data_IF_662457538894
#
_entry.id   IF_662457538894
#
_cell.length_a   1.000
_cell.length_b   1.000
_cell.length_c   1.000
_cell.angle_alpha   90.00
_cell.angle_beta   90.00
_cell.angle_gamma   90.00
#
_symmetry.space_group_name_H-M   'P 1'
#
loop_
_entity.id
_entity.type
_entity.pdbx_description
1 polymer ?
#
# COMPACT_ATOMS: atom_id res chain seq x y z
N UNK A 1 5.24 -9.38 -5.19
CA UNK A 1 6.14 -9.67 -4.50
C UNK A 1 7.56 -9.40 -4.71
N UNK A 2 8.63 -9.10 -4.09
CA UNK A 2 9.67 -8.56 -4.03
C UNK A 2 10.39 -8.86 -5.35
N UNK A 3 10.63 -7.59 -6.19
CA UNK A 3 11.62 -7.90 -7.21
C UNK A 3 13.00 -8.46 -6.99
N UNK A 4 13.43 -9.56 -7.52
CA UNK A 4 14.05 -9.99 -7.79
C UNK A 4 16.21 -9.28 -7.59
N UNK A 5 15.62 -8.19 -8.73
CA UNK A 5 17.03 -7.30 -8.71
C UNK A 5 17.37 -6.49 -7.79
N UNK A 6 16.09 -6.07 -6.32
CA UNK A 6 16.54 -5.56 -5.19
C UNK A 6 17.11 -6.98 -4.46
N UNK A 7 16.32 -7.58 -3.97
CA UNK A 7 16.70 -8.46 -3.19
C UNK A 7 18.41 -9.45 -2.98
N UNK A 8 18.78 -9.25 -4.55
CA UNK A 8 19.71 -9.85 -4.89
C UNK A 8 21.31 -8.69 -4.76
N UNK A 9 20.77 -7.20 -4.12
CA UNK A 9 21.51 -6.75 -3.82
C UNK A 9 22.33 -7.09 -2.56
N UNK A 10 24.01 -7.18 -2.12
CA UNK A 10 24.32 -7.51 -1.09
C UNK A 10 23.99 -6.33 -0.32
N UNK A 11 24.09 -6.64 1.22
CA UNK A 11 23.36 -5.87 2.47
C UNK A 11 21.86 -5.44 2.71
N UNK A 12 21.49 -5.62 1.24
CA UNK A 12 19.57 -5.42 1.98
C UNK A 12 19.03 -7.03 2.43
N UNK A 13 18.70 -6.66 3.95
CA UNK A 13 18.66 -8.19 4.68
C UNK A 13 16.81 -8.21 5.23
N UNK A 14 16.31 -7.07 4.63
CA UNK A 14 14.75 -6.56 5.06
C UNK A 14 14.28 -6.13 4.02
N UNK A 15 12.82 -6.80 3.85
CA UNK A 15 12.04 -5.70 3.15
C UNK A 15 10.82 -5.44 4.11
N UNK A 16 10.31 -4.06 4.35
CA UNK A 16 8.52 -3.68 3.95
C UNK A 16 7.91 -3.94 2.73
N UNK A 17 6.85 -4.10 3.31
CA UNK A 17 5.61 -4.25 2.12
C UNK A 17 4.07 -3.85 2.09
N UNK A 18 3.32 -3.50 1.14
CA UNK A 18 2.44 -3.43 1.56
C UNK A 18 1.87 -2.06 2.25
N UNK A 19 2.79 -0.98 2.16
CA UNK A 19 3.12 0.10 2.96
C UNK A 19 2.82 0.34 4.48
N UNK A 20 3.98 -0.92 4.09
CA UNK A 20 4.32 -0.89 6.14
C UNK A 20 3.47 -2.17 6.91
N UNK A 21 2.43 -2.72 6.15
CA UNK A 21 1.70 -3.80 6.37
C UNK A 21 2.35 -5.50 6.41
N UNK A 22 3.62 -5.35 5.85
CA UNK A 22 4.16 -6.60 6.29
C UNK A 22 5.91 -6.34 6.20
N UNK A 23 6.65 -7.26 7.46
CA UNK A 23 8.02 -7.23 7.09
C UNK A 23 8.69 -8.46 7.10
N UNK A 24 9.60 -8.47 6.23
CA UNK A 24 10.44 -9.52 5.83
C UNK A 24 12.05 -9.64 5.81
N UNK A 25 12.36 -10.75 6.63
CA UNK A 25 14.07 -11.02 6.50
C UNK A 25 13.72 -11.54 5.36
N UNK A 26 15.37 -11.23 4.37
CA UNK A 26 15.14 -11.88 2.76
C UNK A 26 15.54 -13.47 3.06
N UNK A 27 16.68 -13.09 3.92
CA UNK A 27 17.41 -14.57 3.94
C UNK A 27 16.90 -15.78 4.03
N UNK A 28 16.01 -15.76 4.36
CA UNK A 28 15.40 -16.91 4.76
C UNK A 28 13.62 -16.70 4.27
N UNK A 29 12.90 -15.47 3.98
CA UNK A 29 11.96 -15.06 3.68
C UNK A 29 10.73 -15.52 4.85
N UNK A 30 11.13 -15.30 5.79
CA UNK A 30 10.58 -15.28 7.16
C UNK A 30 9.53 -13.80 7.00
N UNK A 31 8.10 -14.12 7.53
CA UNK A 31 7.33 -13.10 7.75
C UNK A 31 7.77 -12.69 9.10
N UNK A 32 8.12 -11.71 9.66
CA UNK A 32 9.18 -10.92 11.32
C UNK A 32 7.45 -10.87 11.49
N UNK A 33 6.53 -9.95 10.56
CA UNK A 33 5.32 -8.97 11.41
C UNK A 33 4.42 -8.76 9.96
N UNK A 34 3.20 -9.20 10.61
CA UNK A 34 2.31 -9.00 9.30
C UNK A 34 0.93 -8.40 10.07
N UNK A 35 0.37 -7.37 9.27
CA UNK A 35 -0.74 -6.92 9.71
C UNK A 35 -1.69 -7.44 8.58
N UNK A 36 -3.20 -7.86 8.30
CA UNK A 36 -4.66 -7.63 7.64
C UNK A 36 -5.45 -6.79 8.32
N UNK A 37 -5.93 -6.56 7.03
CA UNK A 37 -7.62 -5.86 7.22
C UNK A 37 -8.49 -6.42 7.95
N UNK A 38 -9.38 -6.32 9.15
CA UNK A 38 -9.99 -6.41 10.16
C UNK A 38 -11.17 -6.76 8.95
N UNK A 39 -12.06 -7.99 8.86
CA UNK A 39 -13.35 -8.41 8.28
C UNK A 39 -14.79 -7.47 8.00
N UNK A 40 -14.63 -6.83 9.24
CA UNK A 40 -15.14 -5.72 9.68
C UNK A 40 -15.26 -4.47 8.87
N UNK A 41 -14.04 -3.85 8.78
CA UNK A 41 -13.41 -3.25 7.68
C UNK A 41 -13.55 -3.25 6.34
N UNK A 42 -13.03 -4.65 5.62
CA UNK A 42 -13.56 -4.88 4.48
C UNK A 42 -14.50 -4.68 4.10
N UNK A 43 -15.62 -5.46 5.29
CA UNK A 43 -17.09 -5.26 4.40
C UNK A 43 -17.83 -3.96 4.11
N UNK A 44 -17.19 -3.19 5.40
CA UNK A 44 -17.59 -1.73 5.55
C UNK A 44 -16.81 -0.63 4.79
N UNK A 45 -15.40 -1.22 3.77
CA UNK A 45 -15.22 -0.46 2.95
C UNK A 45 -15.89 -0.34 1.16
N UNK A 46 -16.34 -2.11 1.28
CA UNK A 46 -17.16 -2.08 0.17
C UNK A 46 -18.20 -1.65 0.22
N UNK A 47 -19.30 -1.95 1.41
CA UNK A 47 -20.30 -1.30 1.17
C UNK A 47 -20.74 0.21 1.12
N UNK A 48 -19.64 0.76 1.73
CA UNK A 48 -19.56 2.10 1.41
C UNK A 48 -19.43 2.80 0.47
N UNK A 49 -18.59 2.21 -0.79
CA UNK A 49 -17.78 2.62 -2.13
C UNK A 49 -18.60 1.77 -3.00
N UNK A 50 -19.56 1.29 -2.90
CA UNK A 50 -20.39 0.18 -3.80
C UNK A 50 -21.10 1.21 -4.65
N UNK A 51 -21.42 2.65 -4.27
CA UNK A 51 -22.50 3.38 -5.55
C UNK A 51 -21.10 4.42 -6.41
N UNK A 52 -19.85 4.12 -5.71
CA UNK A 52 -18.87 5.05 -6.49
C UNK A 52 -18.13 4.20 -7.91
N UNK A 53 -17.98 4.94 -8.53
CA UNK A 53 -17.88 4.34 -9.95
C UNK A 53 -16.08 4.38 -9.77
N UNK A 54 -15.55 2.86 -8.89
CA UNK A 54 -14.36 2.94 -8.85
C UNK A 54 -13.98 1.23 -8.65
N UNK A 55 -12.61 0.72 -8.85
CA UNK A 55 -12.43 -1.13 -9.00
C UNK A 55 -11.94 -0.88 -7.69
N UNK A 56 -11.55 -2.18 -7.53
CA UNK A 56 -10.45 -2.78 -6.72
C UNK A 56 -9.48 -3.33 -6.80
N UNK A 57 -8.06 -3.10 -6.20
CA UNK A 57 -7.28 -4.60 -5.78
C UNK A 57 -7.01 -5.06 -4.24
N UNK A 58 -6.48 -6.18 -4.38
CA UNK A 58 -6.15 -6.35 -2.96
C UNK A 58 -5.48 -7.48 -3.12
N UNK A 59 -4.46 -7.01 -1.95
CA UNK A 59 -3.33 -7.76 -2.13
C UNK A 59 -2.95 -8.92 -0.76
N UNK A 60 -2.92 -10.07 -0.99
CA UNK A 60 -2.75 -10.91 -0.16
C UNK A 60 -1.16 -11.87 0.03
N UNK A 61 -0.42 -11.75 0.95
CA UNK A 61 0.39 -12.04 0.91
C UNK A 61 1.83 -11.70 0.19
N UNK A 62 1.72 -10.12 0.05
CA UNK A 62 2.17 -9.72 -1.24
C UNK A 62 2.01 -10.36 -2.82
N UNK A 63 1.09 -10.62 -3.32
CA UNK A 63 0.39 -11.20 -4.10
C UNK A 63 -1.05 -10.04 -4.47
N UNK A 64 -0.95 -9.29 -5.94
CA UNK A 64 -2.45 -8.66 -6.19
C UNK A 64 -2.68 -9.29 -7.01
N UNK A 65 -4.65 -8.95 -6.83
CA UNK A 65 -5.39 -9.32 -7.10
C UNK A 65 -6.13 -7.91 -7.71
N UNK A 66 -6.85 -8.33 -9.14
CA UNK A 66 -7.45 -6.84 -9.40
C UNK A 66 -9.12 -7.12 -10.51
N UNK A 67 -9.65 -6.27 -10.81
CA UNK A 67 -10.63 -6.90 -11.53
C UNK A 67 -10.02 -6.98 -12.74
N UNK A 68 -11.21 -7.80 -13.82
CA UNK A 68 -10.57 -8.50 -14.90
C UNK A 68 -10.02 -7.22 -15.96
N UNK A 69 -11.52 -6.33 -15.74
CA UNK A 69 -11.71 -4.86 -16.80
C UNK A 69 -10.59 -3.75 -16.50
N UNK A 70 -10.11 -3.97 -15.33
CA UNK A 70 -9.33 -2.77 -14.88
C UNK A 70 -7.43 -3.57 -15.31
N UNK A 71 -7.03 -4.81 -15.59
CA UNK A 71 -6.35 -5.33 -16.04
C UNK A 71 -5.98 -5.54 -17.46
N UNK A 72 -7.29 -5.62 -18.07
CA UNK A 72 -7.26 -5.47 -19.61
C UNK A 72 -7.07 -3.99 -20.16
N UNK A 73 -7.78 -2.67 -19.20
CA UNK A 73 -7.47 -1.36 -20.02
C UNK A 73 -7.38 -0.74 -18.39
N UNK A 74 -5.96 -0.27 -17.96
CA UNK A 74 -5.86 0.42 -16.62
C UNK A 74 -6.55 1.96 -16.91
N UNK A 75 -5.46 2.10 -17.92
CA UNK A 75 -6.34 3.60 -18.74
C UNK A 75 -7.15 4.17 -18.40
N UNK A 76 -8.50 3.64 -18.76
CA UNK A 76 -9.60 3.54 -18.57
C UNK A 76 -10.09 3.80 -17.08
N UNK A 77 -9.80 3.61 -16.09
CA UNK A 77 -9.65 3.38 -14.56
C UNK A 77 -8.68 4.87 -14.16
N UNK A 78 -8.05 5.63 -14.69
CA UNK A 78 -6.67 6.67 -14.47
C UNK A 78 -5.49 6.17 -14.61
N UNK A 79 -5.37 5.17 -14.66
CA UNK A 79 -3.73 4.66 -14.89
C UNK A 79 -2.81 5.28 -16.12
N UNK A 80 -1.94 5.84 -15.60
CA UNK A 80 -0.88 6.04 -16.68
C UNK A 80 -0.60 5.06 -17.80
N UNK A 81 0.03 5.42 -18.89
CA UNK A 81 0.24 4.47 -20.48
C UNK A 81 1.28 3.61 -19.36
N UNK A 82 1.97 4.69 -19.23
CA UNK A 82 3.34 3.66 -18.44
C UNK A 82 3.62 2.61 -17.22
N UNK A 83 2.32 3.24 -16.25
CA UNK A 83 1.91 2.07 -15.14
C UNK A 83 0.89 0.42 -15.81
N UNK A 84 0.34 0.67 -17.37
CA UNK A 84 -0.21 -0.04 -18.66
C UNK A 84 0.38 -1.61 -18.18
N UNK A 85 1.48 -2.16 -18.49
CA UNK A 85 2.44 -3.23 -18.26
C UNK A 85 3.02 -3.60 -16.95
N UNK A 86 2.91 -2.41 -16.10
CA UNK A 86 3.39 -3.27 -14.76
C UNK A 86 1.55 -4.04 -14.20
N UNK A 87 0.62 -3.02 -14.21
CA UNK A 87 -0.63 -3.72 -13.84
C UNK A 87 -0.61 -5.09 -14.42
N UNK A 88 -0.70 -5.20 -15.76
CA UNK A 88 -0.93 -6.61 -16.41
C UNK A 88 0.26 -7.40 -16.02
N UNK A 89 1.40 -7.07 -15.70
CA UNK A 89 2.20 -8.07 -15.78
C UNK A 89 2.15 -8.68 -13.97
N UNK A 90 1.75 -7.87 -13.33
CA UNK A 90 1.92 -7.92 -11.66
C UNK A 90 0.76 -8.02 -10.95
N UNK A 91 -0.97 -8.16 -11.45
CA UNK A 91 -1.95 -8.28 -11.06
C UNK A 91 -2.93 -9.86 -11.46
N UNK A 92 -2.80 -10.76 -10.59
CA UNK A 92 -3.88 -12.05 -11.07
C UNK A 92 -5.52 -11.38 -10.74
N UNK A 93 -5.76 -11.94 -12.26
CA UNK A 93 -7.46 -11.48 -12.33
C UNK A 93 -8.72 -11.87 -11.75
N UNK A 94 -9.07 -11.31 -11.38
CA UNK A 94 -10.59 -11.93 -10.71
C UNK A 94 -11.47 -11.28 -11.74
N UNK A 95 -12.53 -11.95 -12.37
CA UNK A 95 -13.61 -11.54 -12.63
C UNK A 95 -14.94 -11.02 -12.05
N UNK A 96 -14.92 -11.57 -10.49
CA UNK A 96 -15.48 -10.58 -9.61
C UNK A 96 -14.64 -10.35 -8.40
N UNK A 97 -13.91 -9.32 -8.75
CA UNK A 97 -13.18 -8.70 -7.64
C UNK A 97 -13.76 -8.52 -6.13
N UNK A 98 -14.89 -7.50 -6.14
CA UNK A 98 -15.93 -7.31 -4.90
C UNK A 98 -15.69 -8.79 -4.38
N UNK A 99 -16.56 -10.06 -4.84
CA UNK A 99 -16.98 -11.05 -4.28
C UNK A 99 -15.23 -11.93 -3.89
N UNK A 100 -14.25 -11.77 -4.98
CA UNK A 100 -13.23 -12.24 -4.20
C UNK A 100 -12.95 -11.78 -2.88
N UNK A 101 -12.45 -10.14 -2.48
CA UNK A 101 -12.40 -9.68 -1.45
C UNK A 101 -13.29 -10.21 -0.22
N UNK A 102 -14.59 -10.05 -0.39
CA UNK A 102 -15.73 -10.52 0.97
C UNK A 102 -15.03 -12.19 0.89
N UNK A 103 -14.56 -12.75 0.01
CA UNK A 103 -14.05 -14.14 0.19
C UNK A 103 -12.81 -14.37 1.21
N UNK A 104 -12.21 -13.34 1.23
CA UNK A 104 -10.76 -13.06 1.71
C UNK A 104 -10.93 -11.65 2.32
N UNK A 105 -11.54 -11.55 3.36
CA UNK A 105 -11.73 -10.62 3.90
C UNK A 105 -11.09 -10.48 5.47
N UNK A 106 -10.26 -11.93 5.48
CA UNK A 106 -9.65 -11.84 7.01
C UNK A 106 -7.97 -12.19 6.30
N UNK A 107 -7.69 -11.79 5.27
CA UNK A 107 -6.38 -12.34 4.84
C UNK A 107 -5.75 -11.15 3.83
N UNK A 108 -6.19 -9.81 4.06
CA UNK A 108 -5.78 -8.86 3.05
C UNK A 108 -4.88 -8.00 3.77
N UNK A 109 -3.61 -8.04 3.16
CA UNK A 109 -2.47 -7.16 3.74
C UNK A 109 -3.01 -5.73 3.41
N UNK A 110 -3.84 -5.78 2.23
CA UNK A 110 -4.27 -4.24 1.72
C UNK A 110 -5.04 -4.07 0.94
N UNK A 111 -5.84 -3.32 0.81
CA UNK A 111 -6.72 -2.99 -0.83
C UNK A 111 -6.62 -1.66 -1.02
N UNK A 112 -6.48 -1.81 -2.27
CA UNK A 112 -6.56 -0.21 -3.09
C UNK A 112 -7.50 -0.25 -3.75
N UNK A 113 -8.48 1.01 -3.57
CA UNK A 113 -9.60 1.33 -4.38
C UNK A 113 -9.00 2.12 -6.09
N UNK A 114 -9.16 2.16 -7.02
CA UNK A 114 -8.94 2.85 -8.10
C UNK A 114 -10.11 3.82 -8.17
N UNK A 115 -9.65 4.94 -8.49
CA UNK A 115 -10.54 6.27 -8.77
C UNK A 115 -10.01 6.65 -9.98
N UNK A 116 -10.95 7.53 -10.70
CA UNK A 116 -10.79 8.31 -11.94
C UNK A 116 -10.21 9.62 -11.68
N UNK A 117 -10.13 10.16 -10.81
CA UNK A 117 -9.74 11.53 -10.55
C UNK A 117 -9.72 11.98 -9.12
N UNK A 118 -8.88 12.55 -9.03
CA UNK A 118 -8.71 13.43 -7.61
C UNK A 118 -10.03 13.94 -6.44
N UNK A 119 -11.17 14.94 -7.37
CA UNK A 119 -12.73 14.86 -7.12
C UNK A 119 -13.14 13.66 -6.23
N UNK A 120 -12.92 12.79 -7.12
CA UNK A 120 -13.53 11.07 -6.81
C UNK A 120 -12.44 10.63 -5.75
N UNK A 121 -10.75 10.44 -4.97
CA UNK A 121 -10.73 10.36 -4.66
C UNK A 121 -10.57 10.76 -2.96
N UNK A 122 -11.12 12.21 -3.13
CA UNK A 122 -11.35 13.20 -1.82
C UNK A 122 -12.27 12.61 -1.12
N UNK A 123 -13.64 12.06 -1.91
CA UNK A 123 -14.58 12.19 -1.76
C UNK A 123 -14.69 10.38 -1.61
N UNK A 124 -13.95 9.85 -1.26
CA UNK A 124 -13.49 8.20 -1.13
C UNK A 124 -13.17 8.21 0.15
N UNK A 125 -12.07 8.79 0.65
CA UNK A 125 -11.48 9.46 1.37
C UNK A 125 -12.26 9.89 2.78
N UNK A 126 -12.90 10.83 2.42
CA UNK A 126 -13.68 11.46 3.49
C UNK A 126 -15.02 10.54 3.84
N UNK A 127 -15.38 9.49 3.20
CA UNK A 127 -16.00 8.59 3.63
C UNK A 127 -15.74 7.71 4.50
N UNK A 128 -14.70 6.89 4.13
CA UNK A 128 -14.25 5.92 5.26
C UNK A 128 -13.07 6.61 5.99
N UNK A 129 -12.35 8.30 6.18
CA UNK A 129 -12.23 8.27 7.78
C UNK A 129 -13.17 8.71 8.49
N UNK A 130 -14.75 8.87 8.17
CA UNK A 130 -15.78 9.00 8.67
C UNK A 130 -16.43 8.29 8.90
N UNK A 131 -15.98 7.12 8.98
CA UNK A 131 -17.17 5.40 8.96
C UNK A 131 -16.06 4.19 9.91
N UNK A 132 -14.84 4.40 8.97
CA UNK A 132 -13.93 3.20 9.43
C UNK A 132 -12.71 3.59 9.92
N UNK A 133 -12.66 2.92 11.63
CA UNK A 133 -11.89 3.65 12.36
C UNK A 133 -10.75 2.75 12.54
N UNK A 134 -10.51 1.33 11.95
CA UNK A 134 -9.55 0.90 12.20
C UNK A 134 -8.18 0.29 10.74
N UNK A 135 -8.26 1.71 10.15
CA UNK A 135 -7.48 1.78 9.21
C UNK A 135 -6.76 3.10 8.40
N UNK A 136 -5.56 2.76 7.68
CA UNK A 136 -4.76 3.72 7.70
C UNK A 136 -5.28 3.99 6.20
N UNK A 137 -5.15 4.82 5.54
CA UNK A 137 -5.61 5.67 4.08
C UNK A 137 -4.29 6.34 4.01
N UNK A 138 -3.70 6.27 2.61
CA UNK A 138 -2.77 6.28 2.20
C UNK A 138 -2.83 6.43 0.61
N UNK A 139 -1.63 7.12 -0.06
CA UNK A 139 -1.79 7.20 -1.51
C UNK A 139 -0.45 7.64 -1.77
N UNK A 140 0.47 6.70 -2.93
CA UNK A 140 1.40 6.85 -3.35
C UNK A 140 1.63 7.64 -4.74
N UNK A 141 0.02 7.53 -5.39
CA UNK A 141 -0.27 7.95 -7.25
C UNK A 141 -2.09 8.48 -7.02
N UNK A 142 -1.74 9.27 -7.92
CA UNK A 142 -3.21 10.01 -7.67
C UNK A 142 -4.54 9.19 -7.87
N UNK A 143 -4.52 7.90 -9.13
CA UNK A 143 -5.82 7.21 -8.73
C UNK A 143 -5.65 6.20 -7.64
N UNK A 144 -4.84 6.14 -7.10
CA UNK A 144 -5.22 5.07 -5.98
C UNK A 144 -5.55 5.86 -4.54
N UNK A 145 -6.28 5.27 -3.83
CA UNK A 145 -6.67 4.90 -1.98
C UNK A 145 -6.20 3.63 -1.90
N UNK A 146 -4.91 4.39 -1.26
CA UNK A 146 -4.42 2.94 -0.66
C UNK A 146 -4.95 2.60 0.88
N UNK A 147 -5.17 1.42 0.88
CA UNK A 147 -5.51 1.48 2.70
C UNK A 147 -5.20 0.06 2.96
N UNK A 148 -4.75 -0.02 4.22
CA UNK A 148 -4.23 -0.96 5.07
C UNK A 148 -4.62 -1.02 6.45
N UNK A 149 -3.99 -2.04 7.23
CA UNK A 149 -4.64 -1.80 8.60
C UNK A 149 -4.08 -0.46 9.42
N UNK A 150 -4.64 -0.31 10.62
CA UNK A 150 -4.53 0.87 11.17
C UNK A 150 -2.72 1.11 11.55
N UNK A 151 -2.78 0.14 12.16
CA UNK A 151 -1.22 0.44 12.74
C UNK A 151 -0.06 0.10 11.54
N UNK A 152 -0.94 -0.39 10.58
CA UNK A 152 0.37 -0.22 9.07
C UNK A 152 0.98 0.99 8.99
N UNK A 153 1.84 1.43 8.15
CA UNK A 153 2.66 2.49 7.63
C UNK A 153 3.74 1.97 7.63
N UNK A 154 4.81 2.52 6.49
CA UNK A 154 6.21 2.71 6.02
C UNK A 154 6.79 3.08 7.27
N UNK A 155 6.82 4.01 8.18
CA UNK A 155 6.58 4.51 9.81
C UNK A 155 6.95 3.03 10.57
N UNK A 156 5.92 2.91 10.68
CA UNK A 156 5.47 1.68 11.21
C UNK A 156 6.80 0.47 11.33
N UNK A 157 6.48 -0.04 9.92
CA UNK A 157 7.65 -1.03 9.16
C UNK A 157 9.14 -0.97 9.49
N UNK A 158 10.20 0.62 9.90
CA UNK A 158 11.02 1.30 9.58
C UNK A 158 10.68 1.15 11.02
N UNK A 159 10.18 1.45 12.05
CA UNK A 159 10.55 1.11 13.59
C UNK A 159 10.43 -0.03 14.17
N UNK A 160 9.64 -1.05 13.58
CA UNK A 160 9.51 -2.29 14.03
C UNK A 160 11.53 -2.76 13.68
N UNK A 161 11.79 -2.59 12.18
CA UNK A 161 12.96 -2.70 11.98
C UNK A 161 13.66 -2.61 12.83
N UNK A 162 14.19 -1.32 13.26
CA UNK A 162 14.73 -0.59 14.36
C UNK A 162 14.66 -0.91 15.40
N UNK A 163 13.70 -1.10 15.96
CA UNK A 163 13.61 -2.29 17.72
C UNK A 163 13.99 -3.30 17.66
N UNK A 164 13.75 -4.30 16.26
CA UNK A 164 14.09 -5.34 16.26
C UNK A 164 15.66 -5.65 16.16
N UNK A 165 16.59 -4.77 15.59
CA UNK A 165 17.52 -5.03 15.21
C UNK A 165 18.55 -4.13 16.67
N UNK A 166 17.49 -3.54 17.33
CA UNK A 166 18.05 -3.06 19.05
C UNK A 166 18.77 -1.40 18.40
N UNK A 167 18.32 -1.08 17.56
CA UNK A 167 18.86 0.43 16.78
C UNK A 167 18.06 1.53 17.67
N UNK A 168 18.63 2.90 17.40
CA UNK A 168 18.06 4.37 17.94
C UNK A 168 17.97 5.04 16.63
N UNK A 169 16.82 5.41 16.63
CA UNK A 169 16.38 6.59 15.44
C UNK A 169 17.10 7.35 14.88
N UNK A 170 17.83 7.86 15.60
CA UNK A 170 18.85 8.37 15.17
C UNK A 170 20.09 7.51 14.66
N UNK A 171 20.30 6.52 14.29
CA UNK A 171 21.25 5.73 13.56
C UNK A 171 20.37 4.91 12.17
N UNK A 172 19.08 5.56 11.73
CA UNK A 172 18.24 5.48 10.78
C UNK A 172 17.83 6.34 9.10
N UNK A 173 18.80 6.24 8.39
CA UNK A 173 18.29 7.02 7.38
C UNK A 173 17.64 6.81 6.25
N UNK A 174 16.24 7.79 6.07
CA UNK A 174 15.15 7.03 5.36
C UNK A 174 15.31 8.19 3.92
N UNK A 175 15.00 7.49 3.36
CA UNK A 175 14.70 8.44 1.77
C UNK A 175 13.53 8.05 1.11
N UNK A 176 13.01 9.10 0.48
CA UNK A 176 11.36 8.84 -0.08
C UNK A 176 10.84 9.94 -0.68
N UNK A 177 9.73 9.79 -1.72
CA UNK A 177 9.44 10.95 -2.56
C UNK A 177 7.80 11.11 -2.60
N UNK A 178 7.02 10.80 -2.16
CA UNK A 178 5.30 10.47 -1.91
C UNK A 178 5.44 10.95 -0.55
N UNK A 179 3.84 11.12 -0.35
CA UNK A 179 3.25 11.50 0.68
C UNK A 179 3.51 10.59 1.86
N UNK A 180 3.04 8.91 1.11
CA UNK A 180 2.79 7.98 2.27
C UNK A 180 4.43 7.96 2.56
N UNK A 181 5.82 8.37 2.64
CA UNK A 181 6.77 8.41 3.13
C UNK A 181 6.89 9.56 3.92
N UNK A 182 6.10 10.37 4.58
CA UNK A 182 6.42 11.61 5.08
C UNK A 182 6.45 10.91 6.80
N UNK A 183 5.99 10.38 7.28
CA UNK A 183 6.35 10.21 8.77
C UNK A 183 6.96 9.05 9.07
N UNK A 184 7.76 8.20 8.23
CA UNK A 184 8.55 7.50 7.75
C UNK A 184 10.18 8.17 7.96
N UNK A 185 9.96 9.82 7.08
CA UNK A 185 11.21 10.37 7.22
C UNK A 185 11.05 11.42 8.42
N UNK A 186 10.23 11.84 9.03
CA UNK A 186 9.73 12.15 10.27
C UNK A 186 11.00 11.04 11.72
N UNK A 187 10.44 9.79 11.66
CA UNK A 187 10.97 8.66 12.48
C UNK A 187 12.68 8.57 11.96
N UNK A 188 12.67 8.71 11.28
CA UNK A 188 14.63 8.76 10.99
C UNK A 188 15.58 9.84 11.61
N UNK A 189 16.83 9.60 12.04
CA UNK A 189 16.96 10.60 12.60
C UNK A 189 17.58 11.08 11.32
N UNK A 190 17.72 10.91 10.48
CA UNK A 190 17.81 11.51 9.09
C UNK A 190 16.59 11.08 7.86
N UNK A 191 16.18 12.03 7.69
CA UNK A 191 14.73 11.84 6.54
C UNK A 191 15.54 12.60 5.42
N UNK A 192 15.21 11.70 4.36
CA UNK A 192 16.20 12.64 3.10
C UNK A 192 14.98 12.36 2.22
N UNK A 193 13.94 13.55 1.60
CA UNK A 193 13.52 13.74 0.28
C UNK A 193 13.83 13.92 -0.88
N UNK A 194 13.52 12.94 -1.44
CA UNK A 194 14.28 12.40 -2.92
C UNK A 194 14.34 14.27 -4.24
N UNK A 195 15.02 14.26 -4.76
CA UNK A 195 15.10 15.48 -6.03
C UNK A 195 14.00 15.98 -6.65
N UNK A 196 13.14 13.83 -6.76
CA UNK A 196 12.08 14.41 -7.22
C UNK A 196 10.55 14.16 -6.84
N UNK A 197 10.46 14.40 -5.59
CA UNK A 197 9.75 14.02 -4.48
C UNK A 197 8.16 15.58 -4.83
N UNK A 198 6.99 14.68 -4.61
CA UNK A 198 6.10 15.57 -4.43
C UNK A 198 5.50 16.27 -3.59
N UNK A 199 6.59 15.90 -2.20
CA UNK A 199 7.05 16.40 -0.80
C UNK A 199 7.18 17.54 -0.62
N UNK A 200 6.28 18.76 -1.45
CA UNK A 200 6.73 19.80 -1.82
C UNK A 200 6.07 21.21 -0.76
N UNK A 201 6.55 20.41 1.40
CA UNK A 201 6.11 21.24 2.67
C UNK A 201 6.60 20.84 3.72
N UNK A 202 8.02 19.69 3.16
CA UNK A 202 8.65 19.42 4.21
C UNK A 202 10.51 20.67 4.32
N UNK A 203 10.08 21.71 3.69
CA UNK A 203 11.19 22.61 4.21
C UNK A 203 11.17 23.38 5.67
#
# INVERSE_FOLDING_TARGET
PLPQAVVSIPGIEYAITSNGAAVYRIQDKQCLRSYVLTEQSVKKILELTKDFPVTYEGFIRGTAYAAKEYIEDPVKFGATEHAVAYVQSTRHLQDDIVSFLKQHDDELDSMDIVVKDEAQKQKVIEVLKAEVEDIYITSSISQLVEISYKDAGKRSGVKFITEYLGLNPKQVAAFGDADNDIDMLEYAGCGIAMENASIGRLA
#
